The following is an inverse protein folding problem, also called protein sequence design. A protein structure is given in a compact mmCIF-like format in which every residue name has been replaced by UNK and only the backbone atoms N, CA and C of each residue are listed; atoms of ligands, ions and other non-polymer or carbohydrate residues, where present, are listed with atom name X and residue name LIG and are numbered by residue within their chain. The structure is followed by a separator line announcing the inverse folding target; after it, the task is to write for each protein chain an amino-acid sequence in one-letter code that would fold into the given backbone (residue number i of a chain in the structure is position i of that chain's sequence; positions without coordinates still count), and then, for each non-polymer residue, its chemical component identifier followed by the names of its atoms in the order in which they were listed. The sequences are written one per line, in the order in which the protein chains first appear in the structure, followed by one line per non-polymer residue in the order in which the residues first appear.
data_IF_136662198082
#
_entry.id   IF_136662198082
#
_cell.length_a   1.000
_cell.length_b   1.000
_cell.length_c   1.000
_cell.angle_alpha   90.00
_cell.angle_beta   90.00
_cell.angle_gamma   90.00
#
_symmetry.space_group_name_H-M   'P 1'
#
loop_
_entity.id
_entity.type
_entity.pdbx_description
1 polymer ?
#
# COMPACT_ATOMS: atom_id res chain seq x y z
N UNK A 1 23.90 74.97 -13.55
CA UNK A 1 23.86 74.29 -12.67
C UNK A 1 22.71 72.91 -13.28
N UNK A 2 23.11 71.96 -13.57
CA UNK A 2 22.76 70.60 -13.61
C UNK A 2 22.29 69.93 -12.40
N UNK A 3 21.29 69.01 -11.54
CA UNK A 3 20.81 68.86 -11.03
C UNK A 3 21.02 67.11 -11.02
N UNK A 4 21.90 66.44 -10.87
CA UNK A 4 21.83 64.86 -11.16
C UNK A 4 21.02 64.13 -9.89
N UNK A 5 19.78 63.58 -10.73
CA UNK A 5 18.83 62.45 -9.95
C UNK A 5 19.49 61.47 -9.76
N UNK A 6 19.03 60.64 -8.50
CA UNK A 6 19.55 59.28 -8.20
C UNK A 6 19.00 58.21 -8.99
N UNK A 7 19.05 57.24 -9.82
CA UNK A 7 18.59 56.15 -9.94
C UNK A 7 18.89 55.10 -9.10
N UNK A 8 17.62 54.66 -8.62
CA UNK A 8 17.55 53.67 -7.94
C UNK A 8 17.09 52.26 -9.06
N UNK A 9 18.33 51.83 -8.56
CA UNK A 9 18.07 49.98 -8.97
C UNK A 9 17.22 49.51 -8.04
N UNK A 10 16.05 48.75 -9.01
CA UNK A 10 15.46 48.26 -8.66
C UNK A 10 15.79 46.22 -8.10
N UNK A 11 15.84 45.99 -7.42
CA UNK A 11 16.54 45.16 -7.13
C UNK A 11 15.73 43.83 -8.45
N UNK A 12 16.59 42.92 -8.79
CA UNK A 12 15.80 41.72 -9.98
C UNK A 12 14.66 40.57 -8.98
N UNK A 13 13.66 40.24 -9.86
CA UNK A 13 12.89 39.77 -9.34
C UNK A 13 13.34 38.38 -8.91
N UNK A 14 14.66 38.38 -9.59
CA UNK A 14 15.00 36.80 -9.11
C UNK A 14 15.86 36.68 -7.74
N UNK A 15 15.89 37.67 -7.02
CA UNK A 15 16.18 37.76 -5.53
C UNK A 15 15.29 37.53 -4.65
N UNK A 16 14.12 37.14 -5.17
CA UNK A 16 13.00 36.29 -4.03
C UNK A 16 12.73 35.21 -4.18
N UNK A 17 13.12 34.44 -4.53
CA UNK A 17 13.05 33.06 -4.13
C UNK A 17 13.89 32.91 -2.69
N UNK A 18 12.52 33.15 -1.90
CA UNK A 18 12.70 32.25 -0.42
C UNK A 18 13.16 30.79 -0.85
N UNK A 19 14.64 30.59 -0.47
CA UNK A 19 14.86 29.38 -0.29
C UNK A 19 14.11 28.87 0.71
N UNK A 20 13.33 28.23 0.32
CA UNK A 20 12.03 26.97 1.34
C UNK A 20 12.59 25.93 1.72
N UNK A 21 13.19 26.12 2.81
CA UNK A 21 14.77 25.55 3.41
C UNK A 21 13.93 23.87 3.44
N UNK A 22 14.98 23.44 3.19
CA UNK A 22 14.47 22.04 2.48
C UNK A 22 14.27 21.06 3.87
N UNK A 23 12.91 20.38 4.53
CA UNK A 23 12.49 20.05 5.29
C UNK A 23 13.52 18.87 5.59
N UNK A 24 14.47 18.62 6.45
CA UNK A 24 15.67 17.28 6.39
C UNK A 24 15.04 16.20 7.01
N UNK A 25 15.73 14.92 7.14
CA UNK A 25 15.07 13.86 7.73
C UNK A 25 14.92 13.58 9.37
N UNK A 26 16.16 14.58 9.47
CA UNK A 26 16.31 14.55 10.90
C UNK A 26 15.24 15.72 12.06
N UNK A 27 14.58 16.68 11.10
CA UNK A 27 13.50 17.17 11.31
C UNK A 27 12.06 16.10 11.61
N UNK A 28 11.76 15.38 10.26
CA UNK A 28 10.79 14.57 10.55
C UNK A 28 10.80 14.02 11.44
N UNK A 29 12.34 13.33 11.75
CA UNK A 29 12.49 11.77 12.69
C UNK A 29 12.21 12.42 13.81
N UNK A 30 12.32 13.87 14.35
CA UNK A 30 12.06 14.38 15.43
C UNK A 30 10.43 14.58 15.54
N UNK A 31 9.95 14.95 14.71
CA UNK A 31 8.56 15.15 14.64
C UNK A 31 7.50 13.91 14.74
N UNK A 32 8.31 13.11 14.13
CA UNK A 32 7.56 11.82 13.85
C UNK A 32 7.60 11.17 16.01
N UNK A 33 8.51 11.03 16.30
CA UNK A 33 9.58 10.70 17.23
C UNK A 33 8.07 11.50 18.72
N UNK A 34 7.76 13.16 18.34
CA UNK A 34 7.01 14.19 19.25
C UNK A 34 5.47 13.54 18.66
N UNK A 35 4.94 12.49 17.82
CA UNK A 35 3.66 12.22 17.26
C UNK A 35 3.87 10.47 18.23
N UNK A 36 4.33 10.05 18.62
CA UNK A 36 4.56 9.08 19.44
C UNK A 36 3.55 8.87 20.48
N UNK A 37 2.85 8.32 20.89
CA UNK A 37 1.66 7.75 21.98
C UNK A 37 1.66 6.06 22.11
N UNK A 38 2.39 5.79 23.22
CA UNK A 38 2.17 4.69 24.20
C UNK A 38 1.38 3.66 23.81
N UNK A 39 -0.28 4.30 23.73
CA UNK A 39 -1.44 3.38 23.83
C UNK A 39 -1.38 2.93 22.24
N UNK A 40 -1.00 3.57 21.54
CA UNK A 40 -1.42 3.68 19.95
C UNK A 40 0.10 2.03 19.75
N UNK A 41 0.81 2.36 20.17
CA UNK A 41 1.96 1.33 19.94
C UNK A 41 1.53 -0.01 20.21
N UNK A 42 0.78 -0.22 21.51
CA UNK A 42 0.59 -1.43 21.95
C UNK A 42 -0.47 -1.65 21.26
N UNK A 43 -1.47 -1.01 20.58
CA UNK A 43 -2.50 -1.45 19.22
C UNK A 43 -1.62 -1.87 18.29
N UNK A 44 -0.54 -0.88 17.70
CA UNK A 44 -0.03 -1.66 16.28
C UNK A 44 1.15 -2.55 16.37
N UNK A 45 1.97 -2.76 17.45
CA UNK A 45 2.68 -4.14 17.58
C UNK A 45 1.66 -5.28 17.79
N UNK A 46 0.54 -5.56 18.14
CA UNK A 46 -0.64 -6.61 18.12
C UNK A 46 -0.49 -6.95 16.93
N UNK A 47 -0.49 -6.11 15.47
CA UNK A 47 -0.76 -6.34 14.65
C UNK A 47 0.63 -6.42 13.53
N UNK A 48 2.09 -6.38 14.41
CA UNK A 48 3.39 -6.75 13.77
C UNK A 48 3.81 -4.94 13.40
N UNK A 49 2.94 -4.12 13.35
CA UNK A 49 3.66 -2.74 13.26
C UNK A 49 4.12 -2.03 14.35
N UNK A 50 5.44 -2.22 14.30
CA UNK A 50 6.12 -1.26 15.58
C UNK A 50 6.56 0.37 15.16
N UNK A 51 5.14 0.90 15.88
CA UNK A 51 5.47 2.22 15.84
C UNK A 51 3.91 2.92 16.69
N UNK A 52 4.03 4.07 17.46
CA UNK A 52 2.90 4.59 17.99
C UNK A 52 2.54 5.73 17.19
N UNK A 53 2.73 6.10 15.74
CA UNK A 53 1.96 7.57 15.28
C UNK A 53 0.54 6.82 14.82
N UNK A 54 -0.33 7.96 15.32
CA UNK A 54 -1.59 7.74 14.62
C UNK A 54 -1.55 8.00 13.46
N UNK A 55 -2.14 7.26 12.40
CA UNK A 55 -2.65 7.38 11.13
C UNK A 55 -2.97 8.44 10.32
N UNK A 56 -4.04 8.85 11.15
CA UNK A 56 -4.38 10.34 11.25
C UNK A 56 -3.39 11.74 10.96
N UNK A 57 -2.55 10.95 12.03
CA UNK A 57 -1.04 12.32 12.45
C UNK A 57 -0.39 12.00 11.19
N UNK A 58 -0.11 11.37 11.01
CA UNK A 58 0.66 10.67 10.40
C UNK A 58 0.34 11.09 8.40
N UNK A 59 -0.62 11.14 8.09
CA UNK A 59 -1.60 11.83 7.06
C UNK A 59 -1.25 13.09 6.69
N UNK A 60 -1.82 13.87 7.80
CA UNK A 60 -1.53 15.31 8.58
C UNK A 60 -0.44 15.68 8.41
N UNK A 61 0.93 15.01 8.77
CA UNK A 61 2.27 15.32 8.36
C UNK A 61 2.50 15.49 6.85
N UNK A 62 2.23 14.34 6.37
CA UNK A 62 2.12 13.82 4.69
C UNK A 62 1.89 14.78 3.95
N UNK A 63 0.41 16.06 4.25
CA UNK A 63 -0.22 16.70 3.73
C UNK A 63 0.02 18.14 3.68
N UNK A 64 0.85 18.43 4.66
CA UNK A 64 1.89 19.63 5.48
C UNK A 64 3.31 19.73 3.87
N UNK A 65 4.17 18.15 4.63
CA UNK A 65 5.40 18.15 3.31
C UNK A 65 4.56 18.18 1.88
N UNK A 66 3.60 18.00 1.65
CA UNK A 66 3.51 17.45 0.22
C UNK A 66 4.33 16.46 -0.99
N UNK A 67 4.51 16.67 -1.82
CA UNK A 67 5.43 15.34 -2.19
C UNK A 67 6.94 16.26 -2.25
N UNK A 68 7.41 14.92 -1.69
CA UNK A 68 9.08 15.13 -1.43
C UNK A 68 9.72 14.06 -2.29
N UNK A 69 10.46 13.96 -3.04
CA UNK A 69 10.69 12.06 -3.95
C UNK A 69 12.20 11.80 -2.77
N UNK A 70 12.88 12.50 -2.81
CA UNK A 70 14.09 12.95 -2.23
C UNK A 70 14.18 12.77 -0.60
N UNK A 71 13.45 13.17 0.13
CA UNK A 71 12.93 12.74 1.32
C UNK A 71 12.86 11.47 1.56
N UNK A 72 11.74 11.01 0.67
CA UNK A 72 10.84 9.94 0.78
C UNK A 72 12.02 8.93 1.07
N UNK A 73 12.67 8.78 -0.22
CA UNK A 73 13.95 7.69 -0.65
C UNK A 73 14.81 7.71 0.88
N UNK A 74 15.25 8.97 1.64
CA UNK A 74 16.27 9.07 2.84
C UNK A 74 14.94 7.96 3.92
N UNK A 75 13.86 8.96 4.13
CA UNK A 75 13.23 8.65 5.06
C UNK A 75 13.14 6.46 4.77
N UNK A 76 12.87 6.30 3.83
CA UNK A 76 12.66 4.68 3.54
C UNK A 76 13.92 4.10 4.01
N UNK A 77 14.98 4.69 3.72
CA UNK A 77 16.85 4.05 4.12
C UNK A 77 16.51 3.79 5.65
N UNK A 78 15.64 4.41 6.31
CA UNK A 78 15.72 4.47 8.02
C UNK A 78 15.13 2.89 8.42
N UNK A 79 15.26 2.72 9.79
CA UNK A 79 14.77 1.56 9.88
C UNK A 79 13.58 1.69 10.68
N UNK A 80 13.03 2.95 10.44
CA UNK A 80 11.58 3.24 11.85
C UNK A 80 10.84 2.96 10.86
N UNK A 81 9.40 2.50 11.34
CA UNK A 81 8.10 2.11 10.11
C UNK A 81 7.54 3.17 10.69
N UNK A 82 7.48 4.12 11.02
CA UNK A 82 6.41 5.34 10.64
C UNK A 82 6.99 5.86 9.54
N UNK A 83 8.52 6.92 10.05
CA UNK A 83 8.95 7.30 8.49
C UNK A 83 9.02 6.27 7.41
N UNK A 84 9.20 5.25 7.00
CA UNK A 84 8.55 4.35 5.95
C UNK A 84 7.27 4.57 5.32
N UNK A 85 6.44 4.42 6.52
CA UNK A 85 5.02 4.72 6.01
C UNK A 85 4.58 5.92 5.34
N UNK A 86 5.19 7.10 6.10
CA UNK A 86 5.67 8.41 5.81
C UNK A 86 5.61 8.57 4.26
N UNK A 87 6.80 7.95 3.86
CA UNK A 87 7.66 8.02 2.45
C UNK A 87 6.50 7.57 1.65
N UNK A 88 6.10 6.35 1.92
CA UNK A 88 5.02 6.02 1.00
C UNK A 88 4.14 7.12 0.33
N UNK A 89 3.34 8.08 1.02
CA UNK A 89 2.98 8.93 0.89
C UNK A 89 3.10 10.40 0.53
N UNK A 90 4.62 10.73 0.48
CA UNK A 90 5.13 11.78 0.13
C UNK A 90 6.07 11.50 -1.35
N UNK A 91 6.10 10.35 -1.65
CA UNK A 91 6.59 10.13 -2.82
C UNK A 91 6.11 10.26 -4.24
N UNK A 92 6.66 10.21 -5.33
CA UNK A 92 5.98 9.83 -6.33
C UNK A 92 6.26 8.83 -7.06
N UNK A 93 4.94 8.22 -7.00
CA UNK A 93 5.08 6.56 -7.36
C UNK A 93 5.75 6.06 -8.68
N UNK A 94 5.46 6.87 -9.74
CA UNK A 94 6.28 7.28 -10.97
C UNK A 94 7.80 7.15 -11.33
N UNK A 95 8.25 7.21 -9.64
CA UNK A 95 9.53 8.16 -9.93
C UNK A 95 10.31 6.71 -9.32
N UNK A 96 10.05 5.70 -9.37
CA UNK A 96 10.83 5.08 -9.01
C UNK A 96 10.69 3.50 -10.03
N UNK A 97 12.28 3.16 -10.22
CA UNK A 97 12.65 2.43 -11.26
C UNK A 97 11.63 1.00 -10.64
N UNK A 98 12.00 -0.15 -11.38
CA UNK A 98 11.57 -1.52 -11.15
C UNK A 98 11.89 -2.45 -10.26
N UNK A 99 13.82 -2.03 -10.31
CA UNK A 99 14.70 -2.73 -9.58
C UNK A 99 14.59 -2.16 -8.04
N UNK A 100 14.30 -0.90 -8.48
CA UNK A 100 13.79 -0.24 -6.72
C UNK A 100 12.95 -0.73 -5.91
N UNK A 101 11.65 -1.04 -6.83
CA UNK A 101 10.42 -1.61 -5.82
C UNK A 101 10.97 -2.96 -6.02
N UNK A 102 11.67 -3.66 -6.51
CA UNK A 102 11.77 -5.04 -6.11
C UNK A 102 12.49 -4.89 -4.76
N UNK A 103 13.27 -4.41 -4.69
CA UNK A 103 14.21 -3.97 -3.48
C UNK A 103 13.40 -3.74 -1.93
N UNK A 104 12.55 -2.48 -2.41
CA UNK A 104 11.72 -2.14 -1.28
C UNK A 104 10.69 -3.35 -0.76
N UNK A 105 10.04 -4.23 -1.45
CA UNK A 105 9.18 -5.47 -1.24
C UNK A 105 9.55 -6.11 -0.80
N UNK A 106 11.02 -6.66 -1.23
CA UNK A 106 12.04 -7.44 -0.05
C UNK A 106 12.48 -6.62 1.52
N UNK A 107 12.11 -6.10 1.62
CA UNK A 107 12.23 -5.17 2.54
C UNK A 107 11.25 -4.95 3.44
N UNK A 108 10.55 -4.29 2.99
CA UNK A 108 8.94 -4.43 3.77
C UNK A 108 8.50 -5.54 4.19
N UNK A 109 8.99 -5.86 5.73
CA UNK A 109 9.06 -6.53 6.16
C UNK A 109 7.28 -6.88 7.12
N UNK A 110 7.90 -5.09 7.69
CA UNK A 110 6.18 -4.76 8.29
C UNK A 110 5.00 -4.84 7.49
N UNK A 111 4.26 -5.30 8.39
CA UNK A 111 2.96 -6.00 7.34
C UNK A 111 1.77 -4.34 6.93
N UNK A 112 1.60 -3.19 7.57
CA UNK A 112 1.33 -2.05 7.05
C UNK A 112 1.97 -1.61 5.90
N UNK A 113 3.49 -1.18 6.32
CA UNK A 113 4.87 -0.81 5.57
C UNK A 113 4.41 -1.44 4.20
N UNK A 114 4.32 -2.80 3.79
CA UNK A 114 4.53 -3.61 2.55
C UNK A 114 2.83 -3.07 1.92
N UNK A 115 1.88 -2.96 3.16
CA UNK A 115 0.27 -2.80 2.24
C UNK A 115 0.57 -1.78 1.69
N UNK A 116 1.25 -0.67 2.27
CA UNK A 116 1.05 0.66 2.19
C UNK A 116 1.86 1.05 0.66
N UNK A 117 3.11 0.52 0.84
CA UNK A 117 4.02 0.09 -0.65
C UNK A 117 3.24 -0.13 -1.81
N UNK A 118 2.63 -1.38 -2.10
CA UNK A 118 1.52 -1.63 -2.76
C UNK A 118 0.50 -1.09 -3.23
N UNK A 119 -0.28 -0.32 -2.29
CA UNK A 119 -1.17 0.35 -2.61
C UNK A 119 -1.16 1.59 -2.73
N UNK A 120 -0.21 1.99 -2.10
CA UNK A 120 0.37 3.52 -2.80
C UNK A 120 1.08 3.78 -3.93
N UNK A 121 2.17 2.77 -3.52
CA UNK A 121 3.23 2.90 -4.82
C UNK A 121 2.83 2.08 -5.92
N UNK A 122 3.05 0.78 -6.07
CA UNK A 122 3.64 -0.04 -6.85
C UNK A 122 2.46 0.34 -7.63
N UNK A 123 1.53 -0.32 -7.42
CA UNK A 123 0.04 -0.04 -8.29
C UNK A 123 -0.47 1.20 -9.10
N UNK A 124 0.46 1.98 -8.31
CA UNK A 124 0.51 3.01 -9.67
C UNK A 124 1.91 3.78 -10.43
N UNK A 125 2.34 3.03 -10.25
CA UNK A 125 3.46 2.63 -10.96
C UNK A 125 3.76 2.17 -12.32
N UNK A 126 4.60 2.56 -13.92
CA UNK A 126 4.44 2.23 -14.72
C UNK A 126 5.02 0.73 -14.53
N UNK A 127 5.98 -0.13 -13.98
CA UNK A 127 5.98 -1.46 -13.39
C UNK A 127 4.94 -2.38 -12.94
N UNK A 128 4.06 -2.07 -12.76
CA UNK A 128 3.19 -2.91 -11.70
C UNK A 128 2.90 -3.98 -12.39
N UNK A 129 2.33 -3.83 -13.86
CA UNK A 129 1.92 -5.16 -14.40
C UNK A 129 3.59 -6.61 -14.84
N UNK A 130 4.59 -5.89 -14.78
CA UNK A 130 5.94 -6.60 -15.12
C UNK A 130 5.95 -7.24 -13.38
N UNK A 131 6.25 -6.13 -12.50
CA UNK A 131 6.58 -6.56 -11.11
C UNK A 131 5.61 -7.78 -10.69
N UNK A 132 3.87 -7.51 -11.44
CA UNK A 132 2.85 -8.60 -10.79
C UNK A 132 3.20 -10.04 -11.30
N UNK A 133 3.53 -10.24 -12.73
CA UNK A 133 4.15 -11.57 -13.05
C UNK A 133 5.53 -11.31 -12.81
N UNK A 134 6.20 -10.77 -12.22
CA UNK A 134 7.86 -11.19 -11.45
C UNK A 134 7.49 -12.03 -10.23
N UNK A 135 6.67 -11.44 -9.39
CA UNK A 135 6.66 -11.74 -8.07
C UNK A 135 5.03 -12.63 -7.62
N UNK A 136 4.04 -13.00 -9.12
CA UNK A 136 3.63 -14.25 -8.49
C UNK A 136 3.64 -15.30 -7.75
N UNK A 137 4.67 -15.69 -8.55
CA UNK A 137 5.09 -16.93 -7.81
C UNK A 137 6.80 -17.26 -6.93
N UNK A 138 7.19 -15.77 -6.76
CA UNK A 138 8.48 -15.64 -5.45
C UNK A 138 8.66 -16.53 -4.98
N UNK A 139 9.31 -17.25 -4.57
CA UNK A 139 9.46 -17.91 -3.46
C UNK A 139 9.54 -17.45 -1.99
N UNK A 140 9.63 -16.10 -1.48
CA UNK A 140 9.22 -15.27 -1.00
C UNK A 140 7.50 -15.30 -0.88
N UNK A 141 7.49 -15.45 0.17
CA UNK A 141 5.84 -15.42 0.23
C UNK A 141 5.29 -14.02 0.91
N UNK A 142 6.39 -12.89 1.41
CA UNK A 142 6.06 -11.45 1.39
C UNK A 142 6.00 -11.14 0.04
N UNK A 143 6.85 -11.36 -0.79
CA UNK A 143 6.82 -11.02 -1.82
C UNK A 143 5.68 -11.35 -2.95
N UNK A 144 5.75 -12.65 -3.34
CA UNK A 144 4.56 -13.36 -3.68
C UNK A 144 3.32 -12.48 -2.97
N UNK A 145 2.81 -12.43 -1.99
CA UNK A 145 1.43 -11.41 -1.57
C UNK A 145 1.40 -10.23 -2.55
N UNK A 146 2.64 -9.62 -2.31
CA UNK A 146 2.37 -8.29 -3.61
C UNK A 146 2.19 -8.72 -4.55
N UNK A 147 2.19 -9.52 -5.51
CA UNK A 147 2.20 -10.35 -6.57
C UNK A 147 0.24 -10.16 -6.60
N UNK A 148 0.13 -11.82 -5.86
CA UNK A 148 -1.30 -11.42 -5.47
C UNK A 148 -2.08 -10.51 -5.18
N UNK A 149 -1.86 -9.18 -4.82
CA UNK A 149 -2.32 -7.98 -4.11
C UNK A 149 -2.75 -7.22 -5.65
N UNK A 150 -1.60 -7.55 -6.22
CA UNK A 150 -1.64 -6.74 -7.81
C UNK A 150 -2.21 -7.23 -8.78
N UNK A 151 -2.69 -8.82 -8.49
CA UNK A 151 -3.47 -10.04 -9.46
C UNK A 151 -4.65 -9.49 -9.01
N UNK A 152 -5.17 -9.28 -7.80
CA UNK A 152 -6.45 -9.13 -7.06
C UNK A 152 -6.86 -7.18 -7.69
N UNK A 153 -5.79 -6.60 -8.22
CA UNK A 153 -6.25 -5.38 -8.76
C UNK A 153 -6.93 -5.26 -10.09
N UNK A 154 -5.82 -6.12 -10.95
CA UNK A 154 -6.40 -6.59 -12.36
C UNK A 154 -7.85 -7.48 -12.79
N UNK A 155 -7.69 -8.08 -11.50
CA UNK A 155 -9.01 -9.17 -11.50
C UNK A 155 -10.44 -8.11 -11.41
N UNK A 156 -10.28 -6.95 -10.77
CA UNK A 156 -11.00 -5.97 -10.43
C UNK A 156 -11.52 -4.77 -11.46
N UNK A 157 -10.22 -4.39 -12.01
CA UNK A 157 -10.25 -3.28 -13.40
C UNK A 157 -9.95 -3.48 -14.60
N UNK A 158 -9.04 -5.21 -14.71
CA UNK A 158 -8.77 -4.95 -16.15
C UNK A 158 -8.34 -6.99 -16.21
N UNK A 159 -9.46 -7.72 -16.54
CA UNK A 159 -9.57 -8.78 -16.21
C UNK A 159 -9.27 -9.46 -17.47
N UNK A 160 -9.56 -8.59 -19.01
CA UNK A 160 -9.75 -9.38 -20.05
C UNK A 160 -8.24 -10.48 -20.55
N UNK A 161 -6.76 -10.33 -19.48
CA UNK A 161 -5.97 -11.06 -20.10
C UNK A 161 -5.92 -12.18 -19.09
N UNK A 162 -6.73 -12.08 -18.26
CA UNK A 162 -6.73 -13.05 -17.16
C UNK A 162 -6.88 -14.23 -17.16
N UNK A 163 -6.29 -15.25 -16.96
CA UNK A 163 -7.15 -17.01 -16.86
C UNK A 163 -7.66 -16.93 -15.10
N UNK A 164 -9.14 -16.51 -15.22
CA UNK A 164 -9.67 -16.71 -14.00
C UNK A 164 -9.69 -18.00 -13.60
N UNK A 165 -10.17 -19.25 -14.23
CA UNK A 165 -10.12 -20.36 -14.02
C UNK A 165 -8.77 -20.85 -13.39
N UNK A 166 -7.51 -20.72 -14.11
CA UNK A 166 -6.22 -20.90 -13.67
C UNK A 166 -5.99 -20.55 -12.81
N UNK A 167 -6.34 -19.06 -12.51
CA UNK A 167 -6.04 -18.37 -10.86
C UNK A 167 -6.60 -19.41 -9.64
N UNK A 168 -8.23 -19.20 -9.95
CA UNK A 168 -9.05 -20.50 -9.12
C UNK A 168 -8.16 -21.89 -8.93
N UNK A 169 -7.54 -22.34 -9.77
CA UNK A 169 -7.17 -23.72 -9.79
C UNK A 169 -5.99 -23.37 -8.65
N UNK A 170 -4.62 -22.21 -9.03
CA UNK A 170 -3.77 -22.34 -7.96
C UNK A 170 -4.27 -21.60 -6.64
N UNK A 171 -5.48 -21.08 -6.44
CA UNK A 171 -5.98 -20.74 -4.97
C UNK A 171 -6.31 -22.02 -4.54
N UNK A 172 -6.90 -22.87 -5.33
CA UNK A 172 -7.53 -24.34 -4.44
C UNK A 172 -6.39 -24.86 -3.94
N UNK A 173 -5.22 -24.98 -4.83
CA UNK A 173 -4.42 -25.82 -4.57
C UNK A 173 -3.41 -25.86 -3.68
N UNK A 174 -2.96 -24.27 -3.31
CA UNK A 174 -1.86 -23.47 -2.45
C UNK A 174 -2.42 -23.12 -1.34
N UNK A 175 -3.94 -22.11 -1.04
CA UNK A 175 -4.16 -21.12 -0.27
C UNK A 175 -4.11 -21.84 0.96
N UNK A 176 -4.52 -22.84 1.09
CA UNK A 176 -4.50 -23.54 2.43
C UNK A 176 -3.27 -23.75 3.40
N UNK A 177 -2.10 -24.08 2.56
CA UNK A 177 -1.13 -24.29 3.41
C UNK A 177 -0.30 -23.05 3.23
N UNK A 178 -0.45 -22.05 2.72
CA UNK A 178 0.64 -21.16 2.46
C UNK A 178 0.54 -19.96 3.56
N UNK A 179 1.76 -19.46 3.65
CA UNK A 179 2.59 -18.75 5.24
C UNK A 179 0.93 -17.43 5.27
N UNK A 180 0.57 -17.36 5.96
CA UNK A 180 -0.54 -16.04 6.92
C UNK A 180 -0.43 -15.20 5.89
N UNK A 181 0.52 -14.64 5.42
CA UNK A 181 0.33 -13.00 4.49
C UNK A 181 -0.15 -13.56 2.93
N UNK A 182 0.09 -15.06 2.44
CA UNK A 182 0.17 -15.09 1.10
C UNK A 182 -1.16 -15.75 0.84
N UNK A 183 -1.80 -16.49 2.11
CA UNK A 183 -3.02 -16.85 2.18
C UNK A 183 -4.53 -15.58 2.12
N UNK A 184 -3.68 -14.79 3.11
CA UNK A 184 -4.60 -13.49 3.05
C UNK A 184 -4.58 -12.89 1.79
N UNK A 185 -3.60 -13.07 1.09
CA UNK A 185 -3.29 -12.25 -0.52
C UNK A 185 -4.62 -13.06 -1.21
N UNK A 186 -4.09 -14.35 -1.25
CA UNK A 186 -4.59 -15.40 -2.00
C UNK A 186 -6.41 -15.56 -1.82
N UNK A 187 -6.77 -14.97 -0.22
CA UNK A 187 -8.27 -15.27 -0.16
C UNK A 187 -8.52 -13.97 -0.20
N UNK A 188 -7.86 -13.04 -0.41
CA UNK A 188 -8.58 -11.48 -1.66
C UNK A 188 -9.18 -11.53 -2.75
N UNK A 189 -8.13 -12.30 -3.19
CA UNK A 189 -8.04 -12.71 -5.02
C UNK A 189 -9.17 -13.65 -5.18
N UNK A 190 -9.60 -14.57 -4.03
CA UNK A 190 -10.79 -15.50 -4.21
C UNK A 190 -12.05 -14.48 -4.33
N UNK A 191 -12.12 -14.18 -3.02
CA UNK A 191 -12.84 -13.00 -3.25
C UNK A 191 -13.72 -11.77 -4.08
N UNK A 192 -12.47 -11.12 -4.58
CA UNK A 192 -12.47 -10.13 -5.88
C UNK A 192 -13.21 -11.22 -6.95
N UNK A 193 -12.23 -12.18 -7.51
CA UNK A 193 -12.68 -13.25 -8.50
C UNK A 193 -14.37 -13.26 -8.80
N UNK A 194 -15.08 -13.90 -7.06
CA UNK A 194 -16.56 -14.19 -6.78
C UNK A 194 -17.33 -13.19 -7.10
N UNK A 195 -16.54 -11.52 -6.76
CA UNK A 195 -17.76 -10.36 -6.41
C UNK A 195 -17.86 -9.96 -7.96
N UNK A 196 -16.74 -9.85 -8.80
CA UNK A 196 -16.74 -9.11 -10.00
C UNK A 196 -17.08 -10.28 -11.02
N UNK A 197 -17.17 -11.52 -11.25
CA UNK A 197 -17.29 -12.39 -11.86
C UNK A 197 -18.33 -13.46 -11.79
N UNK A 198 -19.39 -12.96 -12.45
CA UNK A 198 -20.60 -13.76 -11.72
C UNK A 198 -20.32 -15.76 -12.11
N UNK A 199 -19.80 -15.84 -13.60
CA UNK A 199 -19.39 -16.80 -13.93
C UNK A 199 -18.75 -17.55 -12.61
N UNK A 200 -17.70 -17.45 -12.23
CA UNK A 200 -16.77 -18.04 -11.47
C UNK A 200 -17.31 -17.90 -10.06
N UNK A 201 -18.39 -16.82 -9.75
CA UNK A 201 -19.39 -16.88 -8.27
C UNK A 201 -19.10 -18.18 -7.66
N UNK A 202 -19.77 -19.04 -8.05
CA UNK A 202 -19.97 -20.27 -7.50
C UNK A 202 -19.15 -21.36 -6.96
N UNK A 203 -18.09 -21.33 -8.14
CA UNK A 203 -16.50 -21.45 -7.85
C UNK A 203 -16.09 -21.15 -6.79
N UNK A 204 -15.71 -19.59 -6.74
CA UNK A 204 -14.76 -19.39 -5.68
C UNK A 204 -15.85 -19.37 -4.44
N UNK A 205 -16.91 -19.64 -4.24
CA UNK A 205 -17.62 -19.58 -2.93
C UNK A 205 -17.22 -21.07 -2.29
N UNK A 206 -17.40 -22.12 -3.54
CA UNK A 206 -16.96 -23.52 -3.31
C UNK A 206 -15.90 -23.79 -2.53
N UNK A 207 -14.54 -23.38 -3.15
CA UNK A 207 -13.49 -23.52 -2.77
C UNK A 207 -13.33 -22.06 -1.18
N UNK A 208 -14.18 -21.08 -1.14
CA UNK A 208 -14.03 -20.86 0.02
C UNK A 208 -14.17 -21.59 1.38
N UNK A 209 -15.53 -22.58 1.17
CA UNK A 209 -16.26 -23.33 2.04
C UNK A 209 -15.67 -24.75 2.20
N UNK A 210 -14.90 -24.94 0.85
CA UNK A 210 -13.98 -26.38 1.47
C UNK A 210 -12.66 -26.06 2.16
N UNK A 211 -11.75 -24.79 1.71
CA UNK A 211 -10.92 -24.46 2.47
C UNK A 211 -10.48 -24.03 3.74
N UNK A 212 -11.89 -22.94 4.36
CA UNK A 212 -11.78 -22.70 5.39
C UNK A 212 -11.34 -21.59 6.12
N UNK A 213 -10.14 -20.63 4.61
CA UNK A 213 -9.70 -19.89 5.16
C UNK A 213 -10.11 -18.44 5.99
N UNK A 214 -9.69 -18.37 7.10
CA UNK A 214 -10.17 -16.94 7.13
C UNK A 214 -11.55 -17.33 8.51
N UNK A 215 -12.10 -18.19 8.31
CA UNK A 215 -13.48 -18.99 8.87
C UNK A 215 -13.78 -18.26 10.12
N UNK A 216 -12.85 -18.45 10.68
CA UNK A 216 -13.07 -18.08 12.80
C UNK A 216 -12.16 -16.75 12.49
N UNK A 217 -11.97 -16.18 11.39
CA UNK A 217 -11.01 -14.68 12.09
C UNK A 217 -11.95 -13.72 12.77
N UNK A 218 -11.63 -13.28 13.88
CA UNK A 218 -12.43 -12.61 14.77
C UNK A 218 -12.77 -11.02 13.94
N UNK A 219 -13.89 -10.96 13.98
CA UNK A 219 -14.41 -9.99 13.17
C UNK A 219 -15.43 -8.88 13.90
N UNK A 220 -14.95 -7.75 14.14
CA UNK A 220 -15.30 -6.40 14.75
C UNK A 220 -16.65 -6.23 14.11
N UNK A 221 -17.95 -5.71 15.30
CA UNK A 221 -19.44 -5.49 14.74
C UNK A 221 -19.51 -4.92 14.34
N UNK A 222 -20.05 -4.82 12.89
CA UNK A 222 -20.62 -3.96 11.50
C UNK A 222 -19.50 -4.47 10.52
N UNK A 223 -18.88 -4.97 11.27
CA UNK A 223 -17.45 -5.39 9.82
C UNK A 223 -18.00 -6.74 9.03
N UNK A 224 -17.81 -6.53 7.68
CA UNK A 224 -18.15 -7.65 7.21
C UNK A 224 -16.63 -8.63 7.28
N UNK A 225 -17.26 -9.87 7.44
CA UNK A 225 -15.99 -11.16 8.00
C UNK A 225 -14.94 -11.42 6.27
N UNK A 226 -13.62 -11.16 6.69
CA UNK A 226 -12.50 -11.78 5.72
C UNK A 226 -12.68 -12.97 5.38
N UNK A 227 -13.75 -14.20 5.67
CA UNK A 227 -13.60 -15.28 4.78
C UNK A 227 -14.55 -14.83 3.92
N UNK A 228 -13.91 -15.59 2.26
CA UNK A 228 -14.65 -15.90 1.31
C UNK A 228 -15.30 -15.57 0.58
N UNK A 229 -16.78 -16.58 1.27
CA UNK A 229 -18.17 -17.20 0.80
C UNK A 229 -18.98 -15.93 1.06
N UNK A 230 -18.66 -15.75 2.95
CA UNK A 230 -19.10 -14.53 3.23
C UNK A 230 -18.87 -12.96 2.72
N UNK A 231 -18.13 -13.18 2.25
CA UNK A 231 -17.41 -11.72 1.69
C UNK A 231 -17.96 -10.80 0.08
N UNK A 232 -17.88 -12.34 -0.25
CA UNK A 232 -18.88 -12.32 -1.80
C UNK A 232 -20.13 -12.33 -1.99
N UNK A 233 -21.03 -12.94 -0.64
CA UNK A 233 -22.21 -12.75 -1.16
C UNK A 233 -22.52 -11.42 0.16
N UNK A 234 -21.72 -11.20 0.90
CA UNK A 234 -22.41 -9.69 1.20
C UNK A 234 -21.96 -8.47 0.60
N UNK A 235 -21.05 -8.68 -0.87
CA UNK A 235 -20.43 -7.53 -1.38
C UNK A 235 -21.91 -7.40 -2.60
N UNK A 236 -21.72 -8.73 -3.58
CA UNK A 236 -22.58 -8.78 -4.34
C UNK A 236 -24.12 -8.37 -3.77
N UNK A 237 -24.46 -8.82 -2.28
CA UNK A 237 -26.06 -8.17 -2.26
C UNK A 237 -25.40 -6.15 -2.10
N UNK A 238 -24.66 -6.02 -1.70
CA UNK A 238 -24.43 -4.39 -1.63
C UNK A 238 -24.15 -3.66 -2.79
N UNK A 239 -23.98 -4.66 -4.07
CA UNK A 239 -24.09 -4.15 -5.15
C UNK A 239 -25.24 -3.72 -5.85
N UNK A 240 -26.32 -5.07 -5.56
CA UNK A 240 -27.57 -5.01 -5.76
C UNK A 240 -28.97 -3.84 -5.73
N UNK A 241 -28.71 -3.39 -4.18
CA UNK A 241 -28.96 -2.83 -3.23
C UNK A 241 -28.63 -1.03 -3.30
N UNK A 242 -27.67 -0.91 -5.09
CA UNK A 242 -27.75 0.54 -5.05
C UNK A 242 -28.17 0.79 -6.34
#
# INVERSE_FOLDING_TARGET
MASSCPTYLNPSRDEQEAEVAETTVAEVMAELAALEDPRTRVVNEKHGDGHGVNLSKLRALAKRLKTQQELARQLWETDDTAAKLLATLICRPKAFERDELDVMVREARTPKVHDWLVNYVVKKNPYAEELRLSWFADPDPVVASAGWALTTERVAKQPESLDLAGLLDVIEAQMKDAPDRLQWAMNHCLAQIGIEHAEQRARAIDIGERLKVLEDYPTPPNCTSPFAPIWITEMVRRQHDK
#
